data_IF_867421623305
#
_entry.id   IF_867421623305
#
_cell.length_a   1.000
_cell.length_b   1.000
_cell.length_c   1.000
_cell.angle_alpha   90.00
_cell.angle_beta   90.00
_cell.angle_gamma   90.00
#
_symmetry.space_group_name_H-M   'P 1'
#
loop_
_entity.id
_entity.type
_entity.pdbx_description
1 polymer ?
#
# COMPACT_ATOMS: atom_id res chain seq x y z
N UNK A 1 -22.01 -7.76 -4.74
CA UNK A 1 -22.18 -7.35 -3.19
C UNK A 1 -21.29 -6.22 -2.92
N UNK A 2 -22.23 -5.40 -1.95
CA UNK A 2 -21.56 -4.10 -1.46
C UNK A 2 -20.76 -4.82 -0.07
N UNK A 3 -19.39 -4.87 -0.19
CA UNK A 3 -18.77 -5.24 1.24
C UNK A 3 -18.78 -4.27 2.16
N UNK A 4 -19.71 -4.28 3.07
CA UNK A 4 -19.52 -3.15 4.31
C UNK A 4 -18.03 -2.95 4.75
N UNK A 5 -17.58 -1.87 4.52
CA UNK A 5 -16.06 -1.54 5.09
C UNK A 5 -16.41 -0.96 6.83
N UNK A 6 -16.28 -2.44 7.55
CA UNK A 6 -16.48 -2.57 8.99
C UNK A 6 -14.93 -3.47 9.43
N UNK A 7 -14.58 -2.79 10.58
CA UNK A 7 -13.22 -3.68 11.26
C UNK A 7 -13.60 -4.97 11.26
N UNK A 8 -14.99 -5.49 11.42
CA UNK A 8 -14.85 -7.04 11.27
C UNK A 8 -14.46 -7.58 9.88
N UNK A 9 -14.50 -7.11 8.47
CA UNK A 9 -13.85 -7.57 7.55
C UNK A 9 -12.36 -7.55 7.78
N UNK A 10 -12.10 -6.71 8.66
CA UNK A 10 -10.19 -6.59 8.76
C UNK A 10 -9.75 -7.59 9.88
N UNK A 11 -10.46 -8.24 10.84
CA UNK A 11 -10.40 -9.30 12.19
C UNK A 11 -9.39 -10.10 11.85
N UNK A 12 -8.18 -10.53 12.57
CA UNK A 12 -7.40 -11.29 12.92
C UNK A 12 -6.33 -10.96 11.56
N UNK A 13 -6.70 -9.68 10.78
CA UNK A 13 -5.08 -9.75 10.35
C UNK A 13 -4.18 -8.78 10.56
N UNK A 14 -4.71 -7.89 11.32
CA UNK A 14 -3.80 -7.42 12.00
C UNK A 14 -3.33 -7.58 13.70
N UNK A 15 -2.88 -7.23 14.39
CA UNK A 15 -3.01 -7.89 15.87
C UNK A 15 -4.21 -7.18 16.75
N UNK A 16 -4.30 -5.67 16.55
CA UNK A 16 -5.30 -4.99 17.02
C UNK A 16 -5.38 -3.51 15.98
N UNK A 17 -6.29 -2.74 16.08
CA UNK A 17 -7.10 -1.43 15.25
C UNK A 17 -5.70 -0.64 14.97
N UNK A 18 -4.95 -0.27 16.15
CA UNK A 18 -4.11 0.66 15.62
C UNK A 18 -3.18 0.10 14.66
N UNK A 19 -2.24 -1.23 14.34
CA UNK A 19 -1.36 -1.58 13.79
C UNK A 19 -2.49 -1.33 12.11
N UNK A 20 -3.84 -2.05 12.26
CA UNK A 20 -4.11 -1.94 10.65
C UNK A 20 -4.69 -0.62 10.22
N UNK A 21 -4.83 0.85 11.17
CA UNK A 21 -4.75 2.04 11.23
C UNK A 21 -3.33 2.87 10.56
N UNK A 22 -2.41 2.20 11.33
CA UNK A 22 -1.09 2.53 10.49
C UNK A 22 -1.00 1.90 9.42
N UNK A 23 -1.05 0.48 9.10
CA UNK A 23 -1.02 -0.08 7.71
C UNK A 23 -1.90 0.56 6.69
N UNK A 24 -3.18 1.01 7.23
CA UNK A 24 -3.64 1.50 6.00
C UNK A 24 -3.49 2.91 5.97
N UNK A 25 -2.54 3.89 6.33
CA UNK A 25 -2.36 5.29 6.56
C UNK A 25 -1.06 5.30 5.64
N UNK A 26 -0.18 4.24 6.06
CA UNK A 26 1.19 4.51 5.03
C UNK A 26 0.99 3.72 3.59
N UNK A 27 -0.20 2.81 3.45
CA UNK A 27 -0.53 2.34 2.10
C UNK A 27 -1.34 3.85 1.14
N UNK A 28 -1.83 4.55 2.42
CA UNK A 28 -2.73 5.82 1.65
C UNK A 28 -1.73 6.95 1.05
N UNK A 29 -0.39 6.63 2.28
CA UNK A 29 0.68 8.11 2.25
C UNK A 29 1.70 7.25 1.04
N UNK A 30 1.83 6.31 0.76
CA UNK A 30 2.31 5.71 -0.23
C UNK A 30 1.70 5.76 -1.66
N UNK A 31 0.41 5.81 -1.80
CA UNK A 31 -0.33 5.65 -3.07
C UNK A 31 -0.43 7.44 -3.55
N UNK A 32 -0.78 8.05 -2.40
CA UNK A 32 -0.80 9.55 -2.45
C UNK A 32 0.75 10.44 -3.19
N UNK A 33 1.59 9.42 -2.90
CA UNK A 33 3.31 10.00 -2.89
C UNK A 33 3.22 9.57 -4.57
N UNK A 34 2.82 8.40 -4.76
CA UNK A 34 3.17 7.43 -6.34
C UNK A 34 2.32 8.27 -7.29
N UNK A 35 1.37 9.49 -7.05
CA UNK A 35 0.48 10.09 -7.68
C UNK A 35 -0.53 9.14 -8.12
N UNK A 36 -0.93 8.21 -7.40
CA UNK A 36 -2.37 7.35 -7.95
C UNK A 36 -3.71 8.03 -6.91
N UNK A 37 -4.22 8.17 -8.06
CA UNK A 37 -5.51 7.74 -7.03
C UNK A 37 -6.21 6.86 -6.15
N UNK A 38 -6.53 6.69 -5.36
CA UNK A 38 -6.81 5.61 -4.67
C UNK A 38 -8.01 5.83 -3.32
N UNK A 39 -8.80 4.71 -3.57
CA UNK A 39 -9.74 4.93 -2.50
C UNK A 39 -9.96 4.39 -1.23
N UNK A 40 -10.31 4.34 -0.39
CA UNK A 40 -10.17 3.46 1.09
C UNK A 40 -10.43 2.05 0.33
N UNK A 41 -11.09 1.63 -0.02
CA UNK A 41 -11.94 0.06 -0.93
C UNK A 41 -10.80 -0.70 -1.34
N UNK A 42 -9.68 0.20 -2.22
CA UNK A 42 -8.50 -0.59 -2.73
C UNK A 42 -7.69 -0.78 -1.61
N UNK A 43 -7.42 0.36 -0.90
CA UNK A 43 -6.53 0.46 0.36
C UNK A 43 -6.69 -0.94 0.88
N UNK A 44 -8.07 -1.33 1.64
CA UNK A 44 -8.64 -2.13 2.29
C UNK A 44 -8.53 -3.64 1.46
N UNK A 45 -8.73 -3.57 -0.03
CA UNK A 45 -8.17 -5.10 -0.52
C UNK A 45 -6.90 -5.48 -0.50
N UNK A 46 -6.12 -4.50 -0.54
CA UNK A 46 -4.68 -4.75 -0.65
C UNK A 46 -4.29 -5.04 0.78
N UNK A 47 -4.76 -4.58 2.06
CA UNK A 47 -4.56 -5.16 3.49
C UNK A 47 -5.10 -6.42 3.28
N UNK A 48 -6.17 -6.77 2.68
CA UNK A 48 -6.54 -8.27 2.73
C UNK A 48 -5.45 -9.17 2.01
N UNK A 49 -5.07 -8.60 0.79
CA UNK A 49 -4.39 -9.12 -0.29
C UNK A 49 -2.71 -9.43 0.43
N UNK A 50 -2.20 -8.31 1.19
CA UNK A 50 -0.90 -8.44 1.54
C UNK A 50 -1.21 -8.06 2.84
N UNK A 51 -1.42 -9.22 4.37
CA UNK A 51 -1.76 -9.15 5.41
C UNK A 51 -0.51 -8.03 6.29
N UNK A 52 0.65 -8.63 5.94
CA UNK A 52 1.90 -7.97 6.46
C UNK A 52 2.32 -6.92 6.19
N UNK A 53 2.30 -6.06 6.90
CA UNK A 53 2.82 -4.57 7.05
C UNK A 53 3.93 -4.09 6.14
N UNK A 54 5.21 -5.44 6.29
CA UNK A 54 6.24 -5.15 5.25
C UNK A 54 6.22 -5.42 3.46
N UNK A 55 4.79 -4.84 3.52
CA UNK A 55 4.11 -4.77 2.00
C UNK A 55 4.77 -3.38 1.49
N UNK A 56 4.59 -3.05 2.42
CA UNK A 56 5.07 -1.19 2.57
C UNK A 56 6.34 -0.95 1.80
N UNK A 57 7.16 -1.66 2.95
CA UNK A 57 9.01 -1.67 2.66
C UNK A 57 9.15 -2.21 1.13
N UNK A 58 8.44 -3.70 0.78
CA UNK A 58 9.19 -3.73 -0.95
C UNK A 58 7.98 -3.54 -1.93
N UNK A 59 7.08 -2.37 -1.89
CA UNK A 59 6.44 -1.29 -2.54
C UNK A 59 7.54 0.28 -2.41
N UNK A 60 7.89 0.55 -1.92
CA UNK A 60 9.38 1.64 -1.67
C UNK A 60 10.08 1.19 -2.83
N UNK A 61 11.01 -0.36 -2.36
CA UNK A 61 11.39 -0.93 -2.75
C UNK A 61 11.43 -1.06 -4.33
N UNK A 62 10.46 -1.56 -4.77
CA UNK A 62 10.11 -1.27 -6.25
C UNK A 62 10.23 -0.10 -6.99
N UNK A 63 9.54 1.03 -6.08
CA UNK A 63 9.45 2.39 -7.01
C UNK A 63 11.10 2.82 -6.88
N UNK A 64 12.02 2.38 -5.70
CA UNK A 64 13.26 3.17 -6.12
C UNK A 64 14.32 2.36 -7.33
N UNK A 65 13.46 0.75 -7.28
CA UNK A 65 14.33 0.28 -8.75
C UNK A 65 13.94 0.77 -9.92
N UNK A 66 12.59 0.90 -9.79
CA UNK A 66 11.91 1.79 -11.14
C UNK A 66 12.91 2.92 -11.52
N UNK A 67 12.89 3.72 -10.31
CA UNK A 67 13.60 4.87 -10.76
C UNK A 67 14.83 4.98 -10.90
N UNK A 68 15.71 4.29 -10.44
CA UNK A 68 17.55 4.23 -10.93
C UNK A 68 17.03 3.17 -12.04
N UNK A 69 16.25 2.80 -12.95
CA UNK A 69 16.39 2.48 -14.04
C UNK A 69 15.93 3.55 -14.80
N UNK A 70 14.98 4.18 -14.73
CA UNK A 70 14.67 5.60 -15.33
C UNK A 70 15.90 6.11 -15.38
N UNK A 71 16.80 6.47 -14.48
CA UNK A 71 17.33 7.13 -14.92
C UNK A 71 18.85 7.11 -15.68
N UNK A 72 19.54 5.77 -15.25
CA UNK A 72 20.29 4.69 -16.35
C UNK A 72 19.52 5.53 -18.00
N UNK A 73 18.45 4.96 -18.54
CA UNK A 73 18.27 4.70 -19.74
C UNK A 73 18.62 6.97 -19.77
N UNK A 74 17.84 7.60 -18.73
CA UNK A 74 17.98 8.91 -19.28
C UNK A 74 19.55 9.46 -19.60
N UNK A 75 20.02 8.58 -18.99
CA UNK A 75 21.44 9.31 -18.73
C UNK A 75 22.26 8.59 -19.78
N UNK A 76 21.91 7.74 -20.85
CA UNK A 76 22.77 7.67 -21.88
C UNK A 76 22.22 8.04 -23.16
N UNK A 77 21.52 8.84 -23.35
CA UNK A 77 20.70 9.51 -24.74
C UNK A 77 21.48 10.99 -24.39
#
# INVERSE_FOLDING_TARGET
MTETLTNESLKGICQNSFELAHYAIALGRYYIKSGREIHLRDIIRDIKRHPDPKYIEELHHIDEIEKKAHEQYASNE
#
